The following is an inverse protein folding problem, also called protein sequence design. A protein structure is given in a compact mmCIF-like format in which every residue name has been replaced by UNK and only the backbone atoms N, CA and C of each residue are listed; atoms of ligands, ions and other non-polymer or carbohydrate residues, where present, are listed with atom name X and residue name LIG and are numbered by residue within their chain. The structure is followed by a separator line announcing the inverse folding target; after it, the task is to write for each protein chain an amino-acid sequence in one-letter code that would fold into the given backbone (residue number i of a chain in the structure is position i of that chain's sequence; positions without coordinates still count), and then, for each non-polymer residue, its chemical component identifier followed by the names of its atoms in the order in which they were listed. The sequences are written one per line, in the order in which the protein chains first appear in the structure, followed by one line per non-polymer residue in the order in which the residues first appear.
data_IF_043008188527
#
_entry.id   IF_043008188527
#
_cell.length_a   1.000
_cell.length_b   1.000
_cell.length_c   1.000
_cell.angle_alpha   90.00
_cell.angle_beta   90.00
_cell.angle_gamma   90.00
#
_symmetry.space_group_name_H-M   'P 1'
#
loop_
_entity.id
_entity.type
_entity.pdbx_description
1 polymer ?
#
# COMPACT_ATOMS: atom_id res chain seq x y z
N UNK A 1 -40.20 5.57 22.97
CA UNK A 1 -40.09 4.06 22.52
C UNK A 1 -38.61 4.82 21.85
N UNK A 2 -37.89 4.52 22.32
CA UNK A 2 -36.06 5.18 21.55
C UNK A 2 -35.69 4.24 20.11
N UNK A 3 -35.81 4.87 19.50
CA UNK A 3 -34.87 3.55 18.07
C UNK A 3 -33.86 4.44 18.45
N UNK A 4 -32.57 3.60 18.63
CA UNK A 4 -31.41 3.71 18.47
C UNK A 4 -31.32 3.84 16.99
N UNK A 5 -30.70 4.99 16.61
CA UNK A 5 -30.07 4.94 15.04
C UNK A 5 -28.62 4.15 14.69
N UNK A 6 -28.59 3.26 13.95
CA UNK A 6 -27.31 2.79 13.97
C UNK A 6 -26.30 2.94 13.27
N UNK A 7 -24.71 3.50 14.08
CA UNK A 7 -24.03 4.20 13.59
C UNK A 7 -23.94 4.42 11.70
N UNK A 8 -24.02 5.32 11.13
CA UNK A 8 -24.10 5.70 9.76
C UNK A 8 -22.62 4.86 9.59
N UNK A 9 -22.49 3.99 9.01
CA UNK A 9 -21.36 3.89 8.02
C UNK A 9 -20.91 4.85 7.88
N UNK A 10 -19.74 5.96 7.70
CA UNK A 10 -19.15 6.63 6.97
C UNK A 10 -18.70 6.11 5.80
N UNK A 11 -19.36 6.37 4.68
CA UNK A 11 -19.07 6.34 3.47
C UNK A 11 -17.58 6.61 3.16
N UNK A 12 -16.75 6.37 3.18
CA UNK A 12 -15.02 6.49 2.76
C UNK A 12 -14.95 6.78 1.63
N UNK A 13 -14.43 7.73 0.74
CA UNK A 13 -14.18 7.21 -0.42
C UNK A 13 -13.28 6.75 -0.77
N UNK A 14 -13.59 5.74 -1.84
CA UNK A 14 -12.61 4.55 -2.22
C UNK A 14 -12.49 4.83 -3.91
N UNK A 15 -11.23 4.64 -4.26
CA UNK A 15 -10.53 4.87 -5.44
C UNK A 15 -10.16 3.32 -5.88
N UNK A 16 -10.66 3.11 -6.91
CA UNK A 16 -10.03 1.95 -7.60
C UNK A 16 -9.11 1.93 -8.97
N UNK A 17 -7.79 1.36 -8.90
CA UNK A 17 -7.11 1.28 -10.04
C UNK A 17 -6.83 -0.25 -10.46
N UNK A 18 -7.15 -0.54 -11.89
CA UNK A 18 -6.63 -1.50 -12.11
C UNK A 18 -5.78 -1.50 -13.51
N UNK A 19 -5.21 -2.37 -12.88
CA UNK A 19 -3.59 -2.40 -14.63
C UNK A 19 -3.33 -3.34 -14.67
N UNK A 20 -2.96 -3.61 -16.15
CA UNK A 20 -2.78 -4.83 -16.62
C UNK A 20 -1.22 -4.91 -16.82
N UNK A 21 -0.27 -6.01 -16.53
CA UNK A 21 1.20 -5.69 -16.37
C UNK A 21 1.69 -7.16 -17.46
N UNK A 22 2.68 -7.07 -18.31
CA UNK A 22 2.82 -8.30 -18.95
C UNK A 22 4.03 -8.72 -17.90
N UNK A 23 3.92 -9.59 -16.93
CA UNK A 23 5.14 -9.97 -16.07
C UNK A 23 4.24 -11.55 -15.21
N UNK A 24 4.79 -11.94 -14.43
CA UNK A 24 4.35 -13.03 -13.53
C UNK A 24 3.73 -12.36 -11.98
N UNK A 25 2.74 -13.12 -11.14
CA UNK A 25 2.24 -12.88 -9.77
C UNK A 25 3.65 -12.28 -9.20
N UNK A 26 4.41 -13.17 -9.00
CA UNK A 26 5.65 -12.83 -7.97
C UNK A 26 5.99 -11.96 -8.46
N UNK A 27 6.84 -11.50 -9.49
CA UNK A 27 7.34 -10.34 -9.81
C UNK A 27 6.87 -8.62 -9.65
N UNK A 28 5.31 -8.87 -9.67
CA UNK A 28 4.28 -7.99 -9.26
C UNK A 28 4.60 -7.81 -7.56
N UNK A 29 4.67 -8.91 -6.86
CA UNK A 29 4.78 -8.57 -5.54
C UNK A 29 5.94 -8.45 -5.17
N UNK A 30 6.67 -8.88 -5.52
CA UNK A 30 8.37 -8.24 -5.06
C UNK A 30 8.62 -6.81 -5.75
N UNK A 31 7.93 -6.47 -6.78
CA UNK A 31 8.13 -4.56 -6.52
C UNK A 31 7.33 -4.19 -5.70
N UNK A 32 6.58 -4.29 -4.99
CA UNK A 32 6.51 -3.80 -3.49
C UNK A 32 7.03 -4.04 -2.66
N UNK A 33 8.22 -5.41 -2.20
CA UNK A 33 8.64 -5.15 -1.18
C UNK A 33 10.15 -5.52 -0.91
N UNK A 34 10.65 -5.47 -2.27
CA UNK A 34 12.16 -5.22 -3.08
C UNK A 34 12.12 -4.10 -3.13
N UNK A 35 13.39 -3.04 -2.32
CA UNK A 35 13.86 -2.07 -2.41
C UNK A 35 14.58 -1.90 -3.60
N UNK A 36 15.28 -2.87 -4.16
CA UNK A 36 16.37 -2.50 -5.01
C UNK A 36 15.56 -2.15 -6.11
N UNK A 37 14.58 -2.71 -6.48
CA UNK A 37 13.27 -2.79 -7.09
C UNK A 37 12.52 -1.93 -7.38
N UNK A 38 12.13 -1.08 -5.86
CA UNK A 38 10.99 -0.35 -6.09
C UNK A 38 11.75 1.05 -6.22
N UNK A 39 13.48 1.09 -5.41
CA UNK A 39 14.03 2.36 -5.75
C UNK A 39 14.29 2.84 -7.54
N UNK A 40 14.32 2.37 -8.34
CA UNK A 40 13.97 2.62 -9.80
C UNK A 40 13.03 3.03 -10.41
N UNK A 41 11.83 2.70 -9.81
CA UNK A 41 10.14 3.39 -10.21
C UNK A 41 9.76 4.24 -9.39
N UNK A 42 9.82 3.90 -7.95
CA UNK A 42 9.20 4.90 -7.09
C UNK A 42 9.81 6.21 -6.84
N UNK A 43 9.62 7.04 -8.18
CA UNK A 43 10.01 8.94 -8.15
C UNK A 43 9.00 9.18 -8.24
N UNK A 44 8.84 10.27 -7.25
CA UNK A 44 7.74 11.18 -7.97
C UNK A 44 7.72 11.92 -8.72
N UNK A 45 6.92 13.23 -9.38
CA UNK A 45 6.86 13.81 -10.37
C UNK A 45 7.56 15.32 -9.59
N UNK A 46 7.46 15.45 -8.43
CA UNK A 46 7.94 16.62 -7.88
C UNK A 46 9.34 16.37 -6.58
N UNK A 47 10.14 15.02 -6.60
CA UNK A 47 10.71 14.49 -5.98
C UNK A 47 12.10 14.25 -6.74
N UNK A 48 13.45 14.62 -6.83
CA UNK A 48 14.61 14.15 -7.04
C UNK A 48 15.10 12.76 -6.62
N UNK A 49 14.44 11.77 -5.73
CA UNK A 49 14.50 10.82 -4.80
C UNK A 49 13.59 10.10 -4.83
N UNK A 50 13.78 8.93 -5.12
CA UNK A 50 13.20 7.38 -4.94
C UNK A 50 12.96 7.07 -3.54
N UNK A 51 11.85 5.83 -3.24
CA UNK A 51 10.86 5.70 -1.92
C UNK A 51 10.92 4.29 -2.05
N UNK A 52 11.03 3.84 -1.01
CA UNK A 52 10.91 1.75 -0.79
C UNK A 52 9.90 1.88 0.60
N UNK A 53 9.26 0.96 0.54
CA UNK A 53 8.47 0.01 1.66
C UNK A 53 9.37 -0.31 2.37
N UNK A 54 9.26 0.14 3.51
CA UNK A 54 10.69 -0.81 4.95
C UNK A 54 9.20 -1.20 6.24
N UNK A 55 8.88 -2.73 6.02
CA UNK A 55 8.64 -3.36 6.67
C UNK A 55 9.33 -5.00 7.03
N UNK A 56 8.72 -5.68 7.97
CA UNK A 56 9.22 -7.02 8.31
C UNK A 56 7.55 -7.46 7.88
N UNK A 57 6.94 -7.04 7.14
CA UNK A 57 5.81 -7.27 6.49
C UNK A 57 4.73 -8.92 6.93
N UNK A 58 4.77 -8.67 8.23
CA UNK A 58 3.94 -9.18 9.43
C UNK A 58 2.60 -8.40 9.77
N UNK A 59 1.63 -9.35 9.85
CA UNK A 59 0.20 -8.53 10.07
C UNK A 59 0.36 -7.66 11.57
N UNK A 60 -0.23 -6.64 11.96
CA UNK A 60 0.06 -6.11 12.88
C UNK A 60 1.52 -4.69 12.86
N UNK A 61 2.59 -5.22 12.02
CA UNK A 61 3.69 -4.32 11.78
C UNK A 61 3.51 -3.03 11.22
N UNK A 62 4.67 -2.45 11.84
CA UNK A 62 4.67 -0.69 11.59
C UNK A 62 4.95 -0.88 9.74
N UNK A 63 5.01 -0.04 9.10
CA UNK A 63 4.79 -0.28 7.81
C UNK A 63 5.50 1.70 7.42
N UNK A 64 6.07 1.98 6.65
CA UNK A 64 6.74 2.75 6.62
C UNK A 64 7.36 3.40 5.17
N UNK A 65 7.13 4.33 4.68
CA UNK A 65 7.42 4.68 3.15
C UNK A 65 8.23 5.75 3.09
N UNK A 66 9.77 5.32 3.11
CA UNK A 66 10.60 6.14 3.26
C UNK A 66 11.53 6.38 2.13
N UNK A 67 12.12 8.17 1.84
CA UNK A 67 13.05 8.48 0.91
C UNK A 67 14.49 7.30 0.85
N UNK A 68 15.23 7.18 -0.59
CA UNK A 68 16.61 6.52 -0.01
C UNK A 68 17.45 7.77 0.12
N UNK A 69 17.23 9.05 -0.34
CA UNK A 69 18.44 9.48 -0.42
C UNK A 69 19.05 10.16 1.42
N UNK A 70 19.24 8.93 2.19
CA UNK A 70 20.09 8.66 2.97
C UNK A 70 19.91 9.27 4.50
N UNK A 71 18.31 10.47 4.50
CA UNK A 71 17.71 11.14 4.98
C UNK A 71 17.03 10.15 6.06
N UNK A 72 16.38 9.28 5.32
CA UNK A 72 15.28 8.35 6.23
C UNK A 72 13.86 8.55 6.50
N UNK A 73 14.01 9.71 5.94
CA UNK A 73 12.48 10.67 6.37
C UNK A 73 11.87 9.60 5.42
N UNK A 74 10.74 9.58 6.81
CA UNK A 74 9.20 9.00 6.30
C UNK A 74 8.40 10.08 5.78
N UNK A 75 7.63 9.51 4.32
CA UNK A 75 6.90 10.15 3.70
C UNK A 75 5.53 10.13 3.99
N UNK A 76 5.07 8.70 3.99
CA UNK A 76 3.81 7.90 4.79
C UNK A 76 4.43 7.04 5.79
N UNK A 77 3.36 6.85 6.46
CA UNK A 77 3.60 5.04 7.39
C UNK A 77 2.16 4.96 7.41
N UNK A 78 1.98 3.86 8.34
CA UNK A 78 0.77 2.75 8.70
C UNK A 78 1.06 1.36 9.14
N UNK A 79 0.44 0.69 9.05
CA UNK A 79 0.59 -0.71 9.60
C UNK A 79 0.06 -1.61 8.43
N UNK A 80 1.08 -2.56 8.39
CA UNK A 80 0.70 -3.93 7.55
C UNK A 80 -0.34 -4.94 8.17
N UNK A 81 -2.02 -4.78 7.53
CA UNK A 81 -3.13 -5.16 7.80
C UNK A 81 -3.31 -6.53 7.45
N UNK A 82 -2.99 -7.03 5.95
CA UNK A 82 -3.35 -8.66 5.51
C UNK A 82 -2.09 -8.64 5.00
N UNK A 83 -1.22 -10.04 4.79
CA UNK A 83 -0.17 -10.18 3.55
C UNK A 83 -0.67 -12.00 3.14
N UNK A 84 -0.50 -12.15 1.71
CA UNK A 84 -0.84 -13.61 1.35
C UNK A 84 -0.15 -13.19 0.38
N UNK A 85 0.78 -13.61 0.12
CA UNK A 85 1.85 -13.90 -1.04
C UNK A 85 1.29 -14.95 -2.23
N UNK A 86 1.56 -14.64 -3.78
CA UNK A 86 1.51 -13.01 -3.98
C UNK A 86 0.64 -12.65 -4.56
N UNK A 87 -0.80 -13.49 -3.73
CA UNK A 87 -1.66 -12.38 -3.99
C UNK A 87 -2.30 -11.92 -3.69
N UNK A 88 -1.90 -10.83 -2.68
CA UNK A 88 -2.93 -9.84 -1.62
C UNK A 88 -2.26 -9.36 -0.60
N UNK A 89 -1.66 -7.74 -0.53
CA UNK A 89 -1.49 -6.91 0.32
C UNK A 89 -2.18 -5.98 0.55
N UNK A 90 -2.19 -5.70 2.14
CA UNK A 90 -3.24 -4.56 2.71
C UNK A 90 -2.28 -4.11 3.93
N UNK A 91 -2.43 -2.40 3.77
CA UNK A 91 -1.73 -1.92 4.72
C UNK A 91 -2.18 -0.48 4.92
N UNK A 92 -2.47 0.01 5.97
CA UNK A 92 -3.09 1.72 6.54
C UNK A 92 -2.25 2.76 6.01
N UNK A 93 -2.77 3.87 5.83
CA UNK A 93 -2.08 5.04 5.14
C UNK A 93 -2.30 6.32 5.73
N UNK A 94 -1.12 6.91 6.43
CA UNK A 94 -1.10 8.11 6.87
C UNK A 94 -0.04 9.02 6.59
N UNK A 95 -0.02 10.13 6.85
CA UNK A 95 0.87 11.18 7.17
C UNK A 95 1.62 10.70 8.24
N UNK A 96 2.48 11.21 8.33
CA UNK A 96 3.28 10.68 9.87
C UNK A 96 2.36 11.58 10.89
N UNK A 97 2.47 12.69 10.51
CA UNK A 97 1.80 14.32 11.49
C UNK A 97 0.33 13.24 12.10
N UNK A 98 -0.49 12.47 11.38
CA UNK A 98 -1.97 12.46 11.49
C UNK A 98 -1.69 10.52 11.90
N UNK A 99 -0.48 9.99 12.28
CA UNK A 99 -0.33 8.79 12.41
C UNK A 99 -1.40 8.28 13.74
N UNK A 100 -1.22 9.06 14.59
CA UNK A 100 -1.92 8.80 16.16
C UNK A 100 -3.48 8.60 15.70
N UNK A 101 -4.29 9.16 15.16
CA UNK A 101 -5.21 9.56 14.86
C UNK A 101 -5.95 8.32 13.94
N UNK A 102 -6.55 7.12 14.01
CA UNK A 102 -7.06 5.84 13.18
C UNK A 102 -7.68 6.01 12.04
N UNK A 103 -8.50 7.70 12.40
CA UNK A 103 -9.61 7.70 12.01
C UNK A 103 -9.09 8.55 10.61
N UNK A 104 -8.48 8.83 10.08
CA UNK A 104 -7.51 9.77 9.53
C UNK A 104 -6.88 8.76 8.19
N UNK A 105 -6.60 7.50 8.80
CA UNK A 105 -6.04 5.98 8.25
C UNK A 105 -6.95 5.97 6.89
N UNK A 106 -6.43 5.61 5.85
CA UNK A 106 -7.02 5.55 4.72
C UNK A 106 -6.43 3.57 4.73
N UNK A 107 -6.63 2.79 3.94
CA UNK A 107 -6.37 1.93 3.65
C UNK A 107 -6.12 1.04 1.98
N UNK A 108 -4.73 1.06 1.71
CA UNK A 108 -4.10 0.52 0.33
C UNK A 108 -4.45 -1.09 0.81
N UNK A 109 -5.45 -1.92 -0.72
CA UNK A 109 -5.38 -2.81 -0.67
C UNK A 109 -4.80 -3.23 -2.17
N UNK A 110 -4.09 -3.94 -2.17
CA UNK A 110 -3.30 -4.82 -3.84
C UNK A 110 -3.78 -5.94 -4.29
N UNK A 111 -4.43 -6.00 -4.72
CA UNK A 111 -4.81 -7.51 -5.77
C UNK A 111 -4.03 -8.17 -6.32
N UNK A 112 -3.42 -8.97 -6.69
CA UNK A 112 -2.56 -9.36 -8.14
C UNK A 112 -3.03 -10.90 -8.67
N UNK A 113 -3.56 -10.56 -9.55
CA UNK A 113 -4.24 -12.06 -10.16
C UNK A 113 -3.13 -12.35 -11.23
N UNK A 114 -3.28 -13.78 -11.76
CA UNK A 114 -2.71 -14.14 -13.11
C UNK A 114 -3.97 -13.91 -14.37
N UNK A 115 -3.98 -13.41 -15.26
CA UNK A 115 -4.68 -12.95 -16.44
C UNK A 115 -4.22 -14.03 -17.57
N UNK A 116 -4.94 -13.86 -18.94
CA UNK A 116 -4.05 -14.35 -19.90
C UNK A 116 -2.75 -14.52 -20.94
N UNK A 117 -1.94 -15.49 -20.82
CA UNK A 117 -1.08 -14.98 -21.74
C UNK A 117 0.07 -14.03 -20.97
N UNK A 118 0.55 -14.62 -19.68
CA UNK A 118 1.69 -13.94 -18.94
C UNK A 118 1.09 -12.34 -18.39
N UNK A 119 -0.42 -12.06 -18.96
CA UNK A 119 -0.20 -10.47 -17.85
C UNK A 119 -0.82 -11.20 -16.23
N UNK A 120 -0.70 -9.88 -15.57
CA UNK A 120 -1.11 -9.95 -14.21
C UNK A 120 -2.14 -8.66 -14.45
N UNK A 121 -3.36 -8.79 -13.42
CA UNK A 121 -4.14 -8.16 -13.31
C UNK A 121 -3.47 -7.22 -11.68
N UNK A 122 -3.38 -5.92 -11.55
CA UNK A 122 -3.21 -5.51 -10.67
C UNK A 122 -4.20 -4.31 -9.81
N UNK A 123 -4.94 -5.19 -8.77
CA UNK A 123 -5.77 -3.87 -8.57
C UNK A 123 -5.48 -3.53 -7.11
N UNK A 124 -5.73 -1.96 -7.18
CA UNK A 124 -4.96 -1.25 -5.73
C UNK A 124 -6.22 -0.24 -5.59
#
# INVERSE_FOLDING_TARGET
MNSKLAPTESLKPSFVYVTFIATTPDKVWQAFLDTDVMAQYWVGPTSECSRVNVSDWKPGSKWEHQRTDGTGTVDICGKVLEVNPPRRLVYSWSRPADAGDESKHSQVAIDIEPHIDGLVRLTV
#
